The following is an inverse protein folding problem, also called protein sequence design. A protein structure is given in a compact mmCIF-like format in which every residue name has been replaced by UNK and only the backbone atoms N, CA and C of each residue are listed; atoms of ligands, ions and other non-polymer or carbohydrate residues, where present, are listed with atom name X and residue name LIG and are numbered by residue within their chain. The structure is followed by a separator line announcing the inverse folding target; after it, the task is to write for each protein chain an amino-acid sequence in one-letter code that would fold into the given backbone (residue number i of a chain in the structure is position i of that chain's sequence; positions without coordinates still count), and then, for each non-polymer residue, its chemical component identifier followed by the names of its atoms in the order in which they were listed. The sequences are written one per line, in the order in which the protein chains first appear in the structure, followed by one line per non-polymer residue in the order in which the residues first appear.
data_IF_581279363611
#
_entry.id   IF_581279363611
#
_cell.length_a   1.000
_cell.length_b   1.000
_cell.length_c   1.000
_cell.angle_alpha   90.00
_cell.angle_beta   90.00
_cell.angle_gamma   90.00
#
_symmetry.space_group_name_H-M   'P 1'
#
loop_
_entity.id
_entity.type
_entity.pdbx_description
1 polymer ?
#
# COMPACT_ATOMS: atom_id res chain seq x y z
N UNK A 1 -30.35 3.74 2.61
CA UNK A 1 -30.00 2.48 3.49
C UNK A 1 -29.43 2.66 5.07
N UNK A 2 -30.10 2.19 5.80
CA UNK A 2 -29.83 2.48 7.28
C UNK A 2 -29.01 1.36 7.52
N UNK A 3 -27.17 1.92 7.61
CA UNK A 3 -26.57 0.59 7.79
C UNK A 3 -26.40 0.49 9.46
N UNK A 4 -26.79 -0.94 9.72
CA UNK A 4 -26.63 -1.73 10.77
C UNK A 4 -25.92 -1.05 12.01
N UNK A 5 -26.23 -0.74 12.98
CA UNK A 5 -25.13 -0.07 13.74
C UNK A 5 -24.07 -0.47 14.61
N UNK A 6 -24.17 -2.48 14.49
CA UNK A 6 -22.95 -3.10 14.56
C UNK A 6 -22.00 -3.18 13.52
N UNK A 7 -22.74 -3.37 12.33
CA UNK A 7 -21.82 -2.84 10.81
C UNK A 7 -20.56 -1.18 11.33
N UNK A 8 -21.46 -0.50 11.48
CA UNK A 8 -20.84 0.85 11.81
C UNK A 8 -19.83 0.47 12.72
N UNK A 9 -20.34 -0.46 13.89
CA UNK A 9 -19.49 -0.10 15.06
C UNK A 9 -17.68 -1.09 14.24
N UNK A 10 -17.97 -2.19 13.60
CA UNK A 10 -16.90 -3.06 13.49
C UNK A 10 -16.28 -1.94 12.51
N UNK A 11 -16.93 -1.40 11.12
CA UNK A 11 -15.59 -0.76 10.30
C UNK A 11 -14.94 0.41 11.18
N UNK A 12 -15.56 1.13 12.20
CA UNK A 12 -14.95 1.92 13.17
C UNK A 12 -13.05 0.93 13.93
N UNK A 13 -13.85 0.12 14.41
CA UNK A 13 -12.62 -0.19 15.09
C UNK A 13 -11.72 -0.87 13.72
N UNK A 14 -11.72 -1.33 12.88
CA UNK A 14 -10.96 -1.83 11.69
C UNK A 14 -10.61 -0.44 10.84
N UNK A 15 -11.06 0.46 11.14
CA UNK A 15 -10.23 1.98 10.67
C UNK A 15 -8.90 2.43 11.43
N UNK A 16 -9.14 2.07 12.77
CA UNK A 16 -8.44 1.95 13.76
C UNK A 16 -6.65 1.76 13.73
N UNK A 17 -7.11 0.44 13.04
CA UNK A 17 -5.83 -0.18 12.63
C UNK A 17 -5.05 0.47 11.56
N UNK A 18 -5.14 1.09 10.31
CA UNK A 18 -5.04 1.93 9.53
C UNK A 18 -4.82 3.47 9.99
N UNK A 19 -4.75 3.92 11.55
CA UNK A 19 -4.34 5.23 11.90
C UNK A 19 -3.02 5.57 11.63
N UNK A 20 -2.39 5.02 12.43
CA UNK A 20 -0.96 4.80 12.43
C UNK A 20 -0.09 5.11 11.69
N UNK A 21 -0.44 4.76 10.25
CA UNK A 21 0.83 4.52 8.94
C UNK A 21 1.31 3.10 8.62
N UNK A 22 1.15 2.36 10.25
CA UNK A 22 1.75 0.88 9.80
C UNK A 22 1.54 -0.21 8.73
N UNK A 23 0.34 0.37 8.23
CA UNK A 23 -0.06 -0.51 7.14
C UNK A 23 0.66 -0.45 5.89
N UNK A 24 0.66 1.18 5.81
CA UNK A 24 1.12 1.64 4.41
C UNK A 24 3.01 1.36 4.54
N UNK A 25 3.49 1.36 6.17
CA UNK A 25 4.52 1.03 6.40
C UNK A 25 4.45 -1.03 5.47
N UNK A 26 3.92 -1.51 6.32
CA UNK A 26 4.01 -2.87 5.85
C UNK A 26 4.12 -3.62 4.13
N UNK A 27 3.13 -2.63 3.58
CA UNK A 27 3.19 -2.62 2.17
C UNK A 27 4.00 -2.22 1.46
N UNK A 28 4.43 -1.36 2.08
CA UNK A 28 5.86 -0.63 1.42
C UNK A 28 6.89 -1.25 1.52
N UNK A 29 7.28 -1.73 2.58
CA UNK A 29 8.44 -2.56 2.97
C UNK A 29 8.20 -4.01 2.01
N UNK A 30 7.24 -4.57 1.99
CA UNK A 30 6.75 -5.65 0.97
C UNK A 30 6.94 -5.14 -0.54
N UNK A 31 6.60 -4.13 -0.76
CA UNK A 31 6.95 -3.88 -2.32
C UNK A 31 8.76 -3.16 -2.68
N UNK A 32 9.09 -2.68 -1.28
CA UNK A 32 11.04 -3.00 -1.48
C UNK A 32 11.32 -4.04 -1.66
N UNK A 33 11.06 -5.05 -0.73
CA UNK A 33 11.73 -6.45 -1.01
C UNK A 33 11.32 -7.19 -2.00
N UNK A 34 10.36 -6.83 -2.98
CA UNK A 34 9.94 -7.31 -3.85
C UNK A 34 11.16 -6.32 -5.27
N UNK A 35 11.35 -4.96 -5.06
CA UNK A 35 12.36 -4.11 -6.11
C UNK A 35 13.52 -5.13 -5.54
N UNK A 36 14.21 -5.21 -4.35
CA UNK A 36 15.11 -5.95 -4.49
C UNK A 36 15.81 -7.36 -4.94
N UNK A 37 14.37 -8.38 -4.54
CA UNK A 37 14.53 -9.52 -5.46
C UNK A 37 14.43 -8.92 -6.81
N UNK A 38 13.66 -8.39 -7.63
CA UNK A 38 13.63 -8.07 -8.98
C UNK A 38 14.76 -7.83 -9.72
N UNK A 39 15.74 -6.95 -8.67
CA UNK A 39 17.21 -6.37 -9.16
C UNK A 39 17.96 -7.40 -8.94
N UNK A 40 17.70 -8.07 -7.99
CA UNK A 40 18.95 -9.47 -7.74
C UNK A 40 19.07 -10.50 -8.56
N UNK A 41 17.71 -10.64 -9.56
CA UNK A 41 16.83 -11.43 -10.53
C UNK A 41 17.88 -11.03 -12.26
N UNK A 42 17.59 -9.43 -12.13
CA UNK A 42 18.75 -8.80 -13.13
C UNK A 42 20.02 -9.09 -13.01
N UNK A 43 20.44 -8.99 -11.99
CA UNK A 43 22.04 -9.33 -11.44
C UNK A 43 22.61 -10.97 -11.82
N UNK A 44 21.55 -11.44 -11.27
CA UNK A 44 22.26 -12.90 -11.41
C UNK A 44 21.13 -14.08 -12.46
N UNK A 45 21.19 -13.52 -13.40
CA UNK A 45 19.72 -14.12 -14.66
C UNK A 45 21.44 -14.70 -15.42
N UNK A 46 22.89 -14.57 -16.03
CA UNK A 46 23.02 -15.51 -16.21
C UNK A 46 23.87 -16.68 -15.23
N UNK A 47 23.53 -16.57 -14.08
CA UNK A 47 23.97 -17.70 -13.18
C UNK A 47 23.38 -18.55 -13.15
N UNK A 48 23.57 -19.89 -12.70
CA UNK A 48 22.46 -21.05 -12.43
C UNK A 48 21.72 -20.86 -11.01
N UNK A 49 21.89 -19.89 -10.24
CA UNK A 49 20.86 -19.26 -9.40
C UNK A 49 19.76 -18.78 -9.90
N UNK A 50 19.68 -18.16 -10.55
CA UNK A 50 18.39 -18.05 -11.65
C UNK A 50 17.44 -18.73 -11.89
N UNK A 51 17.63 -19.87 -11.54
CA UNK A 51 16.76 -21.17 -11.70
C UNK A 51 15.91 -21.41 -10.53
N UNK A 52 16.91 -21.29 -9.09
CA UNK A 52 16.23 -21.11 -7.54
C UNK A 52 15.56 -19.46 -7.08
N UNK A 53 15.93 -18.75 -7.88
CA UNK A 53 15.26 -17.28 -7.42
C UNK A 53 13.33 -17.72 -7.65
N UNK A 54 12.94 -18.42 -8.60
CA UNK A 54 11.54 -18.72 -8.08
C UNK A 54 11.02 -19.32 -6.85
N UNK A 55 12.17 -20.03 -6.11
CA UNK A 55 11.59 -20.43 -5.04
C UNK A 55 11.91 -19.32 -3.99
N UNK A 56 12.75 -18.50 -4.27
CA UNK A 56 13.34 -17.25 -3.69
C UNK A 56 11.62 -16.69 -3.75
N UNK A 57 11.15 -16.50 -4.84
CA UNK A 57 9.87 -15.28 -4.51
C UNK A 57 9.16 -15.37 -3.73
N UNK A 58 8.67 -17.19 -4.10
CA UNK A 58 7.58 -17.86 -2.74
C UNK A 58 7.83 -17.35 -1.26
N UNK A 59 9.20 -17.93 -1.42
CA UNK A 59 9.61 -17.87 -0.03
C UNK A 59 9.24 -16.25 0.61
N UNK A 60 9.90 -14.79 -0.15
CA UNK A 60 9.31 -13.49 0.01
C UNK A 60 7.65 -13.19 0.29
N UNK A 61 7.35 -13.99 -1.18
CA UNK A 61 5.74 -13.71 -0.84
C UNK A 61 4.88 -14.17 0.53
N UNK A 62 5.94 -15.35 0.69
CA UNK A 62 5.37 -16.10 2.61
C UNK A 62 5.62 -15.72 3.87
N UNK A 63 7.10 -15.68 3.43
CA UNK A 63 7.93 -15.15 4.52
C UNK A 63 8.18 -13.75 4.79
N UNK A 64 8.19 -13.39 3.64
CA UNK A 64 8.62 -11.79 3.88
C UNK A 64 7.16 -11.03 4.50
N UNK A 65 5.81 -11.42 3.95
CA UNK A 65 4.79 -10.82 4.49
C UNK A 65 4.72 -11.16 6.14
N UNK A 66 5.00 -12.37 6.39
CA UNK A 66 5.31 -12.67 8.08
C UNK A 66 6.11 -11.80 8.42
N UNK A 67 7.38 -11.57 7.80
CA UNK A 67 8.33 -10.71 8.75
C UNK A 67 8.16 -9.56 9.02
N UNK A 68 7.80 -8.90 7.67
CA UNK A 68 7.15 -7.52 7.57
C UNK A 68 6.10 -7.09 9.04
N UNK A 69 4.72 -7.99 8.66
CA UNK A 69 4.10 -8.08 10.22
C UNK A 69 4.61 -8.18 11.18
N UNK A 70 5.69 -9.21 11.86
CA UNK A 70 6.33 -9.00 12.87
C UNK A 70 7.20 -7.86 13.07
N UNK A 71 7.80 -7.13 11.98
CA UNK A 71 9.18 -6.41 12.42
C UNK A 71 7.77 -4.96 12.72
N UNK A 72 6.48 -4.56 12.30
CA UNK A 72 5.69 -3.72 12.24
C UNK A 72 5.09 -3.79 13.62
N UNK A 73 4.69 -5.05 14.10
CA UNK A 73 4.11 -5.35 15.53
C UNK A 73 5.20 -4.88 16.36
N UNK A 74 6.19 -5.57 16.52
CA UNK A 74 7.66 -5.42 17.20
C UNK A 74 7.48 -3.46 17.43
N UNK A 75 7.66 -3.01 16.71
CA UNK A 75 7.82 -1.00 16.03
C UNK A 75 6.10 -1.04 17.29
N UNK A 76 4.80 -1.68 16.78
CA UNK A 76 4.05 -1.26 17.43
C UNK A 76 4.24 -0.97 19.02
N UNK A 77 4.36 -2.29 19.80
CA UNK A 77 4.75 -2.91 21.08
C UNK A 77 5.44 -1.77 21.55
N UNK A 78 6.86 -1.52 20.98
CA UNK A 78 7.58 -0.47 21.76
C UNK A 78 7.14 1.01 21.52
N UNK A 79 6.43 1.21 20.43
CA UNK A 79 6.48 2.73 20.01
C UNK A 79 5.08 2.93 20.47
N UNK A 80 4.15 2.35 19.53
CA UNK A 80 2.16 2.79 19.71
C UNK A 80 1.53 2.52 20.99
N UNK A 81 1.80 1.29 21.30
CA UNK A 81 0.79 0.57 22.24
C UNK A 81 1.39 1.47 23.75
N UNK A 82 2.59 1.60 24.56
CA UNK A 82 2.45 2.42 25.63
C UNK A 82 1.89 3.50 25.56
N UNK A 83 1.65 4.30 24.81
CA UNK A 83 0.58 5.78 24.50
C UNK A 83 -0.48 5.68 24.22
N UNK A 84 -0.96 4.68 23.56
CA UNK A 84 -2.42 4.53 23.36
C UNK A 84 -3.18 4.01 24.63
N UNK A 85 -3.54 5.67 25.40
CA UNK A 85 -4.39 5.88 26.36
C UNK A 85 -5.64 6.09 25.81
N UNK A 86 -7.49 5.79 26.84
CA UNK A 86 -8.64 5.90 26.13
C UNK A 86 -8.99 6.54 24.70
N UNK A 87 -9.77 6.19 23.94
CA UNK A 87 -9.76 6.63 22.56
C UNK A 87 -11.25 7.59 22.61
N UNK A 88 -10.72 8.91 21.73
CA UNK A 88 -12.42 9.58 21.42
C UNK A 88 -12.49 9.35 19.82
N UNK A 89 -13.68 9.30 19.79
CA UNK A 89 -14.42 8.85 18.39
C UNK A 89 -14.85 9.70 17.68
N UNK A 90 -14.16 10.15 16.68
CA UNK A 90 -14.22 11.44 15.71
C UNK A 90 -15.63 10.62 14.75
N UNK A 91 -16.90 11.33 14.52
CA UNK A 91 -17.72 10.96 14.02
C UNK A 91 -17.37 11.35 12.91
N UNK A 92 -17.71 10.76 11.55
CA UNK A 92 -17.98 10.99 10.09
C UNK A 92 -19.02 11.98 9.47
N UNK A 93 -19.27 12.93 8.84
CA UNK A 93 -20.03 14.05 8.44
C UNK A 93 -20.27 13.14 7.09
N UNK A 94 -21.88 12.99 7.08
CA UNK A 94 -22.62 12.01 6.40
C UNK A 94 -22.16 12.81 4.48
N UNK A 95 -22.28 14.38 4.48
CA UNK A 95 -21.93 15.05 3.37
C UNK A 95 -20.82 14.32 2.21
N UNK A 96 -19.63 13.46 3.03
CA UNK A 96 -18.67 13.20 2.48
C UNK A 96 -18.64 11.88 1.52
N UNK A 97 -19.83 11.12 1.57
CA UNK A 97 -20.20 9.72 1.12
C UNK A 97 -20.10 9.74 -0.24
N UNK A 98 -21.23 10.75 -0.39
CA UNK A 98 -21.56 10.96 -1.85
C UNK A 98 -20.59 11.54 -3.08
N UNK A 99 -19.42 12.23 -2.47
CA UNK A 99 -18.45 12.38 -2.90
C UNK A 99 -17.66 11.68 -3.30
N UNK A 100 -17.58 10.70 -2.44
CA UNK A 100 -16.69 9.04 -3.01
C UNK A 100 -16.90 8.44 -3.65
N UNK A 101 -18.62 8.23 -3.90
CA UNK A 101 -19.08 7.27 -4.54
C UNK A 101 -18.85 7.97 -5.70
N UNK A 102 -18.98 9.15 -6.13
CA UNK A 102 -18.35 9.76 -7.60
C UNK A 102 -16.99 9.88 -7.62
N UNK A 103 -16.08 9.96 -6.86
CA UNK A 103 -14.48 9.60 -6.77
C UNK A 103 -14.23 7.91 -7.42
N UNK A 104 -15.05 7.32 -6.77
CA UNK A 104 -14.67 5.92 -7.16
C UNK A 104 -15.04 5.00 -8.28
N UNK A 105 -16.74 5.77 -8.71
CA UNK A 105 -17.34 5.90 -10.25
C UNK A 105 -16.27 5.99 -11.28
N UNK A 106 -15.71 7.46 -11.19
CA UNK A 106 -15.08 8.66 -12.10
C UNK A 106 -13.44 7.55 -12.03
N UNK A 107 -13.35 7.04 -10.74
CA UNK A 107 -12.28 6.34 -11.39
C UNK A 107 -11.29 5.22 -11.84
N UNK A 108 -13.56 4.43 -11.63
CA UNK A 108 -13.29 2.62 -12.12
C UNK A 108 -13.74 3.50 -14.14
N UNK A 109 -14.40 4.38 -13.96
CA UNK A 109 -14.79 4.47 -15.79
C UNK A 109 -13.29 4.83 -16.12
N UNK A 110 -12.58 5.61 -15.65
CA UNK A 110 -11.14 6.09 -16.01
C UNK A 110 -10.27 4.99 -16.79
N UNK A 111 -10.24 4.26 -15.46
CA UNK A 111 -9.58 3.02 -15.27
C UNK A 111 -10.09 1.92 -16.69
N UNK A 112 -11.28 1.44 -16.85
CA UNK A 112 -11.49 1.02 -17.93
C UNK A 112 -11.48 1.58 -19.06
N UNK A 113 -11.10 2.95 -19.60
CA UNK A 113 -11.00 3.60 -20.64
C UNK A 113 -9.66 3.96 -20.46
N UNK A 114 -8.65 3.67 -19.91
CA UNK A 114 -7.31 3.79 -20.10
C UNK A 114 -6.35 2.45 -20.22
N UNK A 115 -7.46 1.38 -19.88
CA UNK A 115 -7.21 -0.11 -20.63
C UNK A 115 -7.56 -0.01 -21.93
N UNK A 116 -8.64 0.25 -22.53
CA UNK A 116 -8.89 0.60 -23.63
C UNK A 116 -7.94 0.62 -24.61
N UNK A 117 -7.93 1.98 -24.08
CA UNK A 117 -6.40 3.05 -24.63
C UNK A 117 -5.37 2.49 -25.25
N UNK A 118 -4.57 1.58 -23.91
CA UNK A 118 -3.56 0.60 -23.60
C UNK A 118 -3.83 -0.26 -25.23
N UNK A 119 -4.67 -1.19 -24.95
CA UNK A 119 -5.22 -2.36 -25.95
C UNK A 119 -5.02 -1.39 -27.32
N UNK A 120 -5.62 -0.70 -27.53
CA UNK A 120 -6.20 0.01 -29.55
C UNK A 120 -4.77 0.58 -29.59
N UNK A 121 -3.87 1.41 -28.90
CA UNK A 121 -2.63 1.98 -29.13
C UNK A 121 -0.80 1.31 -28.54
N UNK A 122 -1.45 -0.07 -29.04
CA UNK A 122 0.21 -0.96 -27.98
C UNK A 122 0.52 -1.08 -28.92
N UNK A 123 2.05 -0.12 -29.28
CA UNK A 123 2.77 -0.52 -30.16
C UNK A 123 3.62 -1.82 -29.99
N UNK A 124 4.37 -2.59 -30.79
CA UNK A 124 5.47 -3.30 -30.41
C UNK A 124 6.72 -2.99 -29.99
N UNK A 125 6.51 -3.35 -28.51
CA UNK A 125 7.45 -2.80 -27.74
C UNK A 125 7.04 -2.48 -26.28
N UNK A 126 5.45 -2.36 -25.96
CA UNK A 126 5.10 -2.20 -24.50
C UNK A 126 5.08 -3.31 -23.55
N UNK A 127 5.89 -2.57 -22.58
CA UNK A 127 5.92 -3.55 -21.57
C UNK A 127 4.38 -3.93 -20.82
N UNK A 128 3.44 -4.79 -20.95
CA UNK A 128 2.54 -5.82 -20.10
C UNK A 128 3.04 -5.54 -19.27
N UNK A 129 3.88 -6.57 -18.60
CA UNK A 129 4.35 -7.13 -17.08
C UNK A 129 4.11 -6.11 -16.21
N UNK A 130 4.73 -5.05 -16.21
CA UNK A 130 4.81 -3.73 -15.43
C UNK A 130 3.34 -2.53 -15.40
N UNK A 131 2.81 -2.85 -16.80
CA UNK A 131 2.02 -2.33 -16.57
C UNK A 131 0.10 -2.84 -16.05
N UNK A 132 0.21 -4.51 -16.31
CA UNK A 132 -0.78 -5.38 -15.91
C UNK A 132 -0.81 -5.07 -14.48
N UNK A 133 0.92 -4.89 -13.98
CA UNK A 133 1.12 -5.25 -12.32
C UNK A 133 0.16 -3.86 -11.85
N UNK A 134 0.61 -2.96 -12.74
CA UNK A 134 0.12 -1.68 -12.16
C UNK A 134 -1.11 -1.45 -11.55
N UNK A 135 -2.01 -1.99 -12.57
CA UNK A 135 -3.67 -1.90 -13.02
C UNK A 135 -3.72 -2.84 -11.95
N UNK A 136 -3.28 -4.40 -11.67
CA UNK A 136 -3.67 -5.03 -10.66
C UNK A 136 -3.67 -4.63 -9.07
N UNK A 137 -2.30 -3.56 -9.26
CA UNK A 137 -2.39 -3.39 -7.87
C UNK A 137 -3.36 -2.08 -7.39
N UNK A 138 -3.41 -0.80 -8.51
CA UNK A 138 -4.57 -0.41 -8.27
C UNK A 138 -5.98 -0.88 -7.92
N UNK A 139 -6.09 -1.54 -8.37
CA UNK A 139 -7.38 -2.41 -8.21
C UNK A 139 -7.48 -2.77 -7.18
N UNK A 140 -7.00 -3.54 -6.75
CA UNK A 140 -6.72 -4.20 -5.01
C UNK A 140 -6.73 -2.33 -4.06
N UNK A 141 -5.96 -1.85 -4.26
CA UNK A 141 -6.08 -0.37 -3.79
C UNK A 141 -7.03 0.09 -3.36
N UNK A 142 -7.71 0.29 -4.57
CA UNK A 142 -9.55 0.71 -4.47
C UNK A 142 -10.06 -0.06 -3.34
N UNK A 143 -10.10 -1.21 -4.22
CA UNK A 143 -10.94 -2.04 -3.05
C UNK A 143 -10.72 -1.95 -1.50
N UNK A 144 -9.45 -1.39 -1.23
CA UNK A 144 -9.08 -1.06 0.25
C UNK A 144 -9.83 0.62 0.62
N UNK A 145 -9.72 0.92 -0.30
CA UNK A 145 -10.08 2.58 0.14
C UNK A 145 -11.64 2.59 -0.24
N UNK A 146 -12.36 1.14 -0.88
CA UNK A 146 -14.09 1.43 -0.44
C UNK A 146 -14.16 0.65 0.74
N UNK A 147 -13.42 -0.67 0.61
CA UNK A 147 -13.54 -1.23 2.30
C UNK A 147 -13.49 -0.50 3.76
N UNK A 148 -12.08 0.46 3.32
CA UNK A 148 -11.82 0.67 5.09
C UNK A 148 -12.14 2.41 5.19
N UNK A 149 -12.83 2.82 3.36
CA UNK A 149 -13.30 4.37 3.64
C UNK A 149 -12.37 5.31 4.27
N UNK A 150 -10.74 4.74 3.05
CA UNK A 150 -9.65 5.82 3.73
C UNK A 150 -9.32 6.01 2.09
N UNK A 151 -9.29 7.98 2.01
CA UNK A 151 -8.84 8.48 0.49
C UNK A 151 -7.72 8.08 0.12
N UNK A 152 -6.71 8.38 1.17
CA UNK A 152 -5.55 7.88 1.15
C UNK A 152 -4.95 6.72 -0.04
N UNK A 153 -5.74 5.39 0.03
CA UNK A 153 -5.55 4.86 -0.21
C UNK A 153 -5.98 4.37 -2.38
N UNK A 154 -6.57 5.73 -2.33
CA UNK A 154 -7.15 6.43 -3.88
C UNK A 154 -5.73 6.88 -4.28
N UNK A 155 -5.21 7.84 -3.67
CA UNK A 155 -3.61 8.42 -3.74
C UNK A 155 -2.47 7.25 -4.12
N UNK A 156 -2.82 6.34 -3.68
CA UNK A 156 -1.85 5.19 -4.09
C UNK A 156 -2.21 4.44 -5.36
N UNK A 157 -3.71 4.47 -5.42
CA UNK A 157 -4.29 3.37 -6.50
C UNK A 157 -4.08 4.49 -7.99
N UNK A 158 -4.11 5.94 -8.00
CA UNK A 158 -3.68 6.87 -9.41
C UNK A 158 -1.93 6.55 -9.13
N UNK A 159 -1.28 6.88 -7.86
CA UNK A 159 0.16 6.56 -8.41
C UNK A 159 0.59 5.12 -9.09
N UNK A 160 -0.09 4.20 -8.46
CA UNK A 160 -0.14 2.69 -9.01
C UNK A 160 0.06 2.75 -10.40
N UNK A 161 -1.70 3.38 -11.02
CA UNK A 161 -1.45 3.25 -12.63
C UNK A 161 -0.49 4.04 -13.23
N UNK A 162 -0.25 5.28 -12.48
CA UNK A 162 0.57 5.83 -13.18
C UNK A 162 1.83 5.49 -13.22
N UNK A 163 2.22 4.67 -12.31
CA UNK A 163 3.79 4.09 -12.65
C UNK A 163 3.98 3.13 -13.52
N UNK A 164 2.73 2.46 -13.63
CA UNK A 164 2.55 0.84 -14.23
C UNK A 164 2.45 1.31 -15.55
N UNK A 165 1.52 2.51 -16.27
CA UNK A 165 1.93 2.96 -17.46
C UNK A 165 3.28 3.42 -17.84
N UNK A 166 3.96 4.66 -17.11
CA UNK A 166 4.48 4.99 -17.73
C UNK A 166 6.15 4.81 -17.81
N UNK A 167 6.45 3.52 -16.68
CA UNK A 167 7.30 2.39 -17.01
C UNK A 167 6.80 1.61 -18.58
N UNK A 168 5.71 0.84 -18.15
CA UNK A 168 5.10 -0.14 -19.52
C UNK A 168 5.82 0.88 -20.58
N UNK A 169 5.77 2.36 -20.83
CA UNK A 169 6.06 2.81 -21.91
C UNK A 169 7.82 2.85 -22.20
N UNK A 170 8.28 2.67 -21.41
CA UNK A 170 9.88 3.24 -21.02
C UNK A 170 10.48 1.62 -21.37
N UNK A 171 9.98 0.31 -21.66
CA UNK A 171 10.40 -0.86 -22.62
C UNK A 171 11.80 -1.27 -21.95
N UNK A 172 11.82 -1.58 -20.98
CA UNK A 172 13.08 -1.88 -20.77
C UNK A 172 13.80 -3.17 -20.31
N UNK A 173 14.48 -3.96 -20.69
CA UNK A 173 14.69 -4.87 -20.92
C UNK A 173 15.05 -5.60 -19.37
N UNK A 174 14.87 -6.72 -19.64
CA UNK A 174 15.13 -7.97 -18.37
C UNK A 174 14.20 -7.17 -16.85
N UNK A 175 12.98 -7.16 -17.37
CA UNK A 175 11.85 -6.83 -16.08
C UNK A 175 12.38 -5.32 -15.41
N UNK A 176 13.49 -4.55 -15.31
CA UNK A 176 14.04 -3.53 -14.66
C UNK A 176 12.73 -2.53 -14.61
N UNK A 177 11.65 -2.54 -15.26
CA UNK A 177 10.34 -2.00 -15.10
C UNK A 177 10.09 -2.12 -13.77
N UNK A 178 9.83 -3.29 -13.48
CA UNK A 178 9.18 -4.18 -12.23
C UNK A 178 9.85 -3.55 -11.12
N UNK A 179 11.55 -3.32 -11.23
CA UNK A 179 12.19 -2.86 -10.02
C UNK A 179 11.94 -1.45 -9.90
N UNK A 180 11.81 -0.68 -11.10
CA UNK A 180 11.41 0.78 -10.63
C UNK A 180 9.81 0.80 -10.00
N UNK A 181 9.13 -0.06 -10.56
CA UNK A 181 7.65 0.07 -10.16
C UNK A 181 7.31 -0.40 -8.90
N UNK A 182 7.91 -1.16 -8.22
CA UNK A 182 8.05 -1.98 -7.02
C UNK A 182 8.79 -0.72 -5.90
N UNK A 183 9.95 -0.49 -6.61
CA UNK A 183 11.13 0.39 -5.43
C UNK A 183 10.35 2.26 -5.48
N UNK A 184 9.72 2.77 -6.46
CA UNK A 184 8.97 4.01 -6.02
C UNK A 184 7.59 3.69 -5.57
N UNK A 185 6.41 2.62 -6.19
CA UNK A 185 5.76 2.54 -4.89
C UNK A 185 5.82 2.67 -3.72
N UNK A 186 7.15 1.50 -3.37
CA UNK A 186 7.07 1.17 -2.17
C UNK A 186 8.01 2.11 -1.51
N UNK A 187 8.56 2.95 -1.88
CA UNK A 187 9.24 4.10 -1.07
C UNK A 187 7.83 5.59 -0.72
N UNK A 188 7.33 5.60 -1.59
CA UNK A 188 6.20 6.34 -1.85
C UNK A 188 5.20 6.48 0.04
N UNK A 189 4.85 4.63 -0.35
CA UNK A 189 4.52 4.66 0.89
C UNK A 189 4.66 3.93 1.97
N UNK A 190 6.49 3.34 1.92
CA UNK A 190 6.95 3.95 3.33
C UNK A 190 7.06 5.55 3.99
N UNK A 191 7.52 6.01 2.96
CA UNK A 191 8.20 7.55 3.38
C UNK A 191 6.79 7.76 3.90
N UNK A 192 5.78 7.99 3.11
CA UNK A 192 4.29 8.34 3.69
C UNK A 192 3.54 7.65 5.30
N UNK A 193 3.47 6.75 5.17
CA UNK A 193 3.64 6.03 6.34
C UNK A 193 4.33 6.24 7.37
N UNK A 194 5.57 6.49 7.38
CA UNK A 194 6.72 6.92 8.64
C UNK A 194 6.41 8.50 8.90
N UNK A 195 6.02 9.48 7.76
CA UNK A 195 5.28 10.72 7.87
C UNK A 195 3.84 10.39 8.96
N UNK A 196 3.16 9.87 8.70
CA UNK A 196 2.44 9.80 9.14
C UNK A 196 2.22 8.75 10.92
N UNK A 197 3.34 7.79 11.17
CA UNK A 197 3.39 7.67 12.07
C UNK A 197 3.92 8.65 13.09
N UNK A 198 5.22 9.35 12.76
CA UNK A 198 5.47 10.39 13.21
C UNK A 198 4.69 11.83 14.15
N UNK A 199 3.53 12.14 13.08
CA UNK A 199 2.81 12.83 13.30
C UNK A 199 1.67 12.27 14.16
N UNK A 200 1.87 10.65 14.16
CA UNK A 200 0.65 10.20 15.23
C UNK A 200 1.23 10.32 16.35
N UNK A 201 2.37 9.99 16.57
CA UNK A 201 3.51 9.55 18.12
C UNK A 201 3.75 11.62 18.32
N UNK A 202 3.74 12.09 17.53
CA UNK A 202 3.84 13.74 18.26
C UNK A 202 2.49 14.43 18.78
N UNK A 203 0.99 13.56 18.06
CA UNK A 203 -0.28 13.86 18.53
C UNK A 203 -0.38 12.97 19.98
N UNK A 204 0.38 12.21 19.94
CA UNK A 204 0.01 11.57 21.14
C UNK A 204 1.22 11.20 21.98
N UNK A 205 1.80 12.28 23.00
CA UNK A 205 2.69 11.76 23.50
C UNK A 205 2.76 10.81 24.87
N UNK A 206 3.54 9.78 25.24
CA UNK A 206 3.41 9.28 26.13
C UNK A 206 3.07 9.43 27.36
N UNK A 207 2.10 8.96 28.33
CA UNK A 207 1.98 9.22 29.71
C UNK A 207 3.09 9.77 30.51
N UNK A 208 2.92 10.75 31.28
CA UNK A 208 4.15 11.32 31.89
C UNK A 208 4.18 9.70 33.35
N UNK A 209 5.52 9.21 33.54
CA UNK A 209 5.32 8.04 34.16
C UNK A 209 4.91 9.02 35.38
N UNK A 210 3.86 8.43 36.43
CA UNK A 210 3.39 8.89 37.80
C UNK A 210 4.46 8.15 38.47
N UNK A 211 5.23 9.81 38.58
CA UNK A 211 6.31 9.69 40.27
C UNK A 211 5.22 9.04 41.21
N UNK A 212 5.25 7.97 41.78
CA UNK A 212 5.04 7.26 43.11
C UNK A 212 6.31 7.99 44.02
N UNK A 213 6.00 8.71 44.25
CA UNK A 213 6.68 9.78 45.58
C UNK A 213 5.73 9.31 46.62
N UNK A 214 5.84 8.18 47.36
CA UNK A 214 4.97 8.19 48.68
C UNK A 214 5.21 7.00 49.23
#
# INVERSE_FOLDING_TARGET
MVTDPLQQAQQRTLRYWYVDGTFELSIGGMCLLLAAYFYAEILLADSWLSNIMFVFFLLIMIGGGFLINRLVMMLKEHVTFPRTGYVSFAHPTGARQWKRMLLLSAFSAFLAALIVFLILNSQAGFDWTTTVTGLIFSAVLVFLAWRFRLLRFLAYAVLSVGLGVVLGFANWPHNFGLVLYYGALGLSMLLAGAVILGNYLRQNPAPAEASHDE
#
